data_IF_607617194957
#
_entry.id   IF_607617194957
#
_cell.length_a   1.000
_cell.length_b   1.000
_cell.length_c   1.000
_cell.angle_alpha   90.00
_cell.angle_beta   90.00
_cell.angle_gamma   90.00
#
_symmetry.space_group_name_H-M   'P 1'
#
loop_
_entity.id
_entity.type
_entity.pdbx_description
1 polymer ?
#
# COMPACT_ATOMS: atom_id res chain seq x y z
N UNK A 1 -0.63 -58.42 -10.73
CA UNK A 1 -1.77 -58.07 -9.18
C UNK A 1 -1.27 -56.96 -9.16
N UNK A 2 -1.32 -55.27 -9.35
CA UNK A 2 -1.16 -54.47 -8.84
C UNK A 2 -1.77 -54.00 -6.99
N UNK A 3 -0.19 -54.26 -6.11
CA UNK A 3 -0.66 -53.47 -4.53
C UNK A 3 -0.54 -52.53 -4.31
N UNK A 4 -1.71 -52.08 -3.99
CA UNK A 4 -1.74 -50.57 -3.30
C UNK A 4 -0.53 -50.07 -2.58
N UNK A 5 0.01 -48.89 -2.47
CA UNK A 5 0.97 -48.39 -1.59
C UNK A 5 0.33 -47.87 -1.09
N UNK A 6 1.18 -47.89 0.36
CA UNK A 6 0.78 -47.52 1.42
C UNK A 6 0.12 -46.06 1.98
N UNK A 7 0.36 -45.05 0.81
CA UNK A 7 -0.56 -44.11 1.31
C UNK A 7 -1.96 -44.33 1.13
N UNK A 8 -2.47 -45.28 0.83
CA UNK A 8 -3.78 -45.37 0.27
C UNK A 8 -4.50 -46.15 1.54
N UNK A 9 -3.85 -46.63 2.88
CA UNK A 9 -3.99 -47.62 3.92
C UNK A 9 -3.58 -46.99 5.28
N UNK A 10 -2.87 -45.78 5.11
CA UNK A 10 -2.61 -45.71 6.51
C UNK A 10 -1.91 -44.08 6.35
N UNK A 11 -1.90 -43.67 7.43
CA UNK A 11 -1.56 -42.47 7.55
C UNK A 11 0.02 -41.90 7.28
N UNK A 12 0.54 -41.54 6.42
CA UNK A 12 1.66 -41.68 6.28
C UNK A 12 2.52 -40.30 6.62
N UNK A 13 1.87 -39.33 7.18
CA UNK A 13 2.27 -38.63 7.81
C UNK A 13 3.06 -38.70 9.12
N UNK A 14 4.58 -38.26 9.16
CA UNK A 14 5.59 -38.99 10.33
C UNK A 14 4.98 -37.48 11.25
N UNK A 15 4.34 -38.53 12.15
CA UNK A 15 3.94 -37.80 13.40
C UNK A 15 5.68 -37.25 13.97
N UNK A 16 6.22 -36.23 14.17
CA UNK A 16 6.92 -35.21 14.31
C UNK A 16 6.78 -35.39 16.40
N UNK A 17 7.77 -36.39 16.73
CA UNK A 17 7.63 -35.75 18.35
C UNK A 17 8.23 -34.57 18.84
N UNK A 18 7.18 -34.18 19.62
CA UNK A 18 7.43 -32.70 20.69
C UNK A 18 8.55 -32.96 20.78
N UNK A 19 9.55 -31.68 20.29
CA UNK A 19 10.43 -31.89 20.93
C UNK A 19 11.01 -31.33 22.53
N UNK A 20 11.62 -31.98 22.83
CA UNK A 20 12.24 -32.11 24.09
C UNK A 20 12.85 -30.89 24.80
N UNK A 21 14.09 -30.19 23.90
CA UNK A 21 14.83 -29.07 24.42
C UNK A 21 15.05 -28.24 23.22
N UNK A 22 15.46 -26.91 23.57
CA UNK A 22 16.48 -26.27 22.78
C UNK A 22 17.50 -25.60 23.07
N UNK A 23 18.58 -25.73 22.47
CA UNK A 23 19.87 -25.68 22.48
C UNK A 23 20.04 -23.56 22.79
N UNK A 24 19.39 -23.32 22.07
CA UNK A 24 19.40 -21.61 22.46
C UNK A 24 17.17 -20.39 21.79
N UNK A 25 17.56 -19.66 22.35
CA UNK A 25 15.97 -19.01 21.89
C UNK A 25 15.97 -18.96 20.54
N UNK A 26 17.00 -19.13 19.47
CA UNK A 26 16.32 -19.27 18.43
C UNK A 26 15.85 -20.43 17.77
N UNK A 27 16.12 -21.54 18.62
CA UNK A 27 15.69 -22.72 18.22
C UNK A 27 14.56 -23.19 18.76
N UNK A 28 14.37 -22.28 19.96
CA UNK A 28 13.04 -22.85 21.16
C UNK A 28 11.84 -21.60 20.00
N UNK A 29 12.29 -20.52 19.85
CA UNK A 29 10.87 -19.99 19.08
C UNK A 29 10.98 -20.87 17.45
N UNK A 30 11.82 -21.57 16.40
CA UNK A 30 11.50 -22.09 15.86
C UNK A 30 10.83 -23.10 15.74
N UNK A 31 10.68 -24.06 17.22
CA UNK A 31 10.20 -25.12 17.61
C UNK A 31 8.95 -25.01 17.96
N UNK A 32 9.01 -23.94 18.71
CA UNK A 32 7.16 -23.19 19.33
C UNK A 32 6.70 -23.05 18.00
N UNK A 33 7.35 -21.94 16.87
CA UNK A 33 6.20 -21.85 15.46
C UNK A 33 6.08 -23.13 14.87
N UNK A 34 6.78 -24.07 14.39
CA UNK A 34 6.93 -25.25 14.03
C UNK A 34 5.45 -26.43 14.72
N UNK A 35 5.73 -26.09 15.74
CA UNK A 35 4.38 -27.17 16.93
C UNK A 35 2.93 -26.16 16.79
N UNK A 36 3.00 -25.58 17.14
CA UNK A 36 1.80 -24.42 17.55
C UNK A 36 1.97 -23.55 16.18
N UNK A 37 2.03 -22.98 15.38
CA UNK A 37 1.45 -22.58 14.00
C UNK A 37 1.90 -20.73 14.62
N UNK A 38 2.41 -20.67 16.25
CA UNK A 38 2.77 -19.37 16.50
C UNK A 38 3.70 -19.74 17.52
N UNK A 39 3.96 -18.26 18.22
CA UNK A 39 5.03 -18.23 19.48
C UNK A 39 4.31 -18.09 20.56
N UNK A 40 4.75 -19.26 21.47
CA UNK A 40 4.38 -18.97 22.77
C UNK A 40 5.84 -18.77 23.84
N UNK A 41 5.39 -18.47 24.61
CA UNK A 41 6.58 -17.71 25.53
C UNK A 41 6.41 -19.00 26.16
N UNK A 42 5.65 -19.39 26.58
CA UNK A 42 5.34 -20.72 28.04
C UNK A 42 5.89 -21.81 27.11
N UNK A 43 6.05 -22.27 26.15
CA UNK A 43 6.61 -23.55 25.10
C UNK A 43 8.11 -22.69 24.91
N UNK A 44 8.98 -21.89 24.72
CA UNK A 44 9.81 -21.16 24.92
C UNK A 44 10.49 -21.64 26.00
N UNK A 45 10.29 -21.10 27.07
CA UNK A 45 10.72 -21.57 28.62
C UNK A 45 10.81 -22.67 28.80
N UNK A 46 9.72 -23.74 28.28
CA UNK A 46 9.66 -25.40 28.52
C UNK A 46 10.82 -25.83 27.90
N UNK A 47 11.04 -25.66 26.51
CA UNK A 47 12.18 -26.34 25.62
C UNK A 47 13.97 -25.67 26.22
N UNK A 48 13.69 -24.35 27.13
CA UNK A 48 15.20 -24.24 27.72
C UNK A 48 15.16 -23.76 29.40
N UNK A 49 13.78 -24.82 29.57
CA UNK A 49 14.25 -25.02 31.02
C UNK A 49 14.22 -23.76 32.54
N UNK A 50 13.43 -22.52 31.59
CA UNK A 50 13.58 -21.60 32.55
C UNK A 50 12.24 -20.99 33.08
N UNK A 51 12.17 -19.96 33.65
CA UNK A 51 10.91 -18.59 33.92
C UNK A 51 10.49 -18.62 32.74
N UNK A 52 8.67 -17.86 32.35
CA UNK A 52 8.59 -17.01 31.38
C UNK A 52 8.99 -15.64 31.33
N UNK A 53 9.38 -14.78 32.30
CA UNK A 53 10.13 -13.83 32.52
C UNK A 53 11.48 -13.77 31.79
N UNK A 54 12.41 -14.78 32.24
CA UNK A 54 13.35 -15.00 31.29
C UNK A 54 13.47 -14.98 30.01
N UNK A 55 12.47 -16.05 29.48
CA UNK A 55 12.76 -16.66 28.22
C UNK A 55 11.98 -15.24 27.39
N UNK A 56 11.17 -14.68 28.17
CA UNK A 56 10.98 -13.42 27.40
C UNK A 56 11.74 -12.26 27.47
N UNK A 57 12.54 -12.19 28.79
CA UNK A 57 14.01 -10.89 28.34
C UNK A 57 15.01 -11.39 27.73
N UNK A 58 15.34 -13.14 27.51
CA UNK A 58 16.22 -13.44 26.12
C UNK A 58 15.61 -13.20 24.88
N UNK A 59 14.10 -13.13 24.62
CA UNK A 59 14.00 -12.71 23.31
C UNK A 59 13.60 -11.77 23.22
N UNK A 60 13.74 -10.68 23.82
CA UNK A 60 13.58 -9.03 23.67
C UNK A 60 14.35 -8.86 22.20
N UNK A 61 13.36 -7.57 21.49
CA UNK A 61 13.94 -7.11 20.35
C UNK A 61 13.36 -8.95 18.96
N UNK A 62 13.14 -10.08 19.17
CA UNK A 62 13.33 -10.90 18.21
C UNK A 62 11.49 -11.57 18.41
N UNK A 63 11.36 -11.23 19.57
CA UNK A 63 9.80 -11.00 19.46
C UNK A 63 8.33 -9.79 20.09
N UNK A 64 7.16 -9.85 19.72
CA UNK A 64 6.55 -8.52 20.53
C UNK A 64 5.38 -9.46 20.46
N UNK A 65 4.73 -8.94 21.76
CA UNK A 65 3.22 -9.13 21.68
C UNK A 65 1.96 -8.71 20.38
N UNK A 66 1.05 -9.66 20.25
CA UNK A 66 0.84 -9.34 18.71
C UNK A 66 -0.57 -8.66 18.90
N UNK A 67 -0.48 -7.66 18.06
CA UNK A 67 -1.39 -6.82 17.70
C UNK A 67 -2.86 -7.16 17.67
N UNK A 68 -2.77 -8.32 17.71
CA UNK A 68 -4.54 -9.19 16.82
C UNK A 68 -4.97 -10.45 18.10
N UNK A 69 -3.84 -10.87 18.86
CA UNK A 69 -4.14 -11.41 19.88
C UNK A 69 -3.50 -11.46 21.63
N UNK A 70 -4.08 -11.24 22.40
CA UNK A 70 -3.09 -10.78 23.66
C UNK A 70 -2.43 -11.96 24.55
N UNK A 71 -2.38 -12.96 23.90
CA UNK A 71 -1.80 -14.47 24.53
C UNK A 71 -0.87 -14.75 23.59
N UNK A 72 -0.48 -14.25 22.25
CA UNK A 72 -0.03 -14.54 21.22
C UNK A 72 1.00 -13.91 20.98
N UNK A 73 2.23 -14.13 20.48
CA UNK A 73 3.84 -13.34 20.23
C UNK A 73 3.99 -13.40 18.77
N UNK A 74 4.19 -12.46 18.08
CA UNK A 74 4.79 -12.34 16.65
C UNK A 74 6.17 -12.47 16.56
N UNK A 75 6.94 -12.88 15.94
CA UNK A 75 8.15 -12.68 15.21
C UNK A 75 8.57 -11.08 15.08
N UNK A 76 9.78 -10.45 15.56
CA UNK A 76 10.11 -9.49 14.99
C UNK A 76 10.00 -9.32 13.52
N UNK A 77 10.16 -10.24 12.56
CA UNK A 77 10.01 -9.95 11.27
C UNK A 77 8.64 -9.86 10.90
N UNK A 78 7.76 -10.31 11.29
CA UNK A 78 6.48 -10.10 11.43
C UNK A 78 5.36 -8.89 11.96
N UNK A 79 5.82 -8.37 13.41
CA UNK A 79 5.62 -7.62 14.18
C UNK A 79 5.94 -6.17 13.25
N UNK A 80 7.10 -6.11 13.04
CA UNK A 80 7.94 -4.94 12.45
C UNK A 80 7.73 -4.65 10.98
N UNK A 81 7.01 -5.34 10.23
CA UNK A 81 6.41 -5.09 8.80
C UNK A 81 5.34 -5.21 8.47
N UNK A 82 4.65 -5.38 7.26
CA UNK A 82 3.32 -4.66 6.81
C UNK A 82 2.76 -3.23 6.41
N UNK A 83 1.51 -3.01 6.99
CA UNK A 83 1.09 -1.39 7.56
C UNK A 83 1.97 -0.77 9.11
N UNK A 84 3.18 -0.70 9.14
CA UNK A 84 3.52 -0.39 10.17
C UNK A 84 3.22 0.91 10.70
N UNK A 85 2.48 2.14 10.04
CA UNK A 85 2.10 2.75 10.87
C UNK A 85 0.75 2.43 11.42
N UNK A 86 0.36 2.03 11.23
CA UNK A 86 -1.52 1.87 11.53
C UNK A 86 -1.13 0.44 13.01
N UNK A 87 0.25 -0.15 12.73
CA UNK A 87 0.58 -1.27 13.91
C UNK A 87 1.09 0.06 14.84
N UNK A 88 1.88 0.93 14.56
CA UNK A 88 2.39 2.07 15.74
C UNK A 88 1.40 2.31 16.26
N UNK A 89 0.45 3.08 16.10
CA UNK A 89 -0.74 3.36 16.02
C UNK A 89 -1.45 2.73 17.10
N UNK A 90 -1.90 1.22 16.84
CA UNK A 90 -2.60 -0.13 17.16
C UNK A 90 -1.92 -0.19 18.62
N UNK A 91 -0.14 -0.35 18.59
CA UNK A 91 0.47 -0.17 19.78
C UNK A 91 0.48 0.33 20.41
N UNK A 92 0.58 2.03 20.48
CA UNK A 92 0.37 3.35 21.30
C UNK A 92 -0.55 2.80 22.18
N UNK A 93 -1.98 2.66 21.45
CA UNK A 93 -3.01 2.69 22.43
C UNK A 93 -2.93 1.88 23.35
N UNK A 94 -2.70 0.33 22.64
CA UNK A 94 -2.39 -0.87 23.77
C UNK A 94 -0.97 -0.57 24.66
N UNK A 95 -0.05 0.01 24.29
CA UNK A 95 0.63 0.35 25.21
C UNK A 95 0.45 1.20 26.85
N UNK A 96 -0.63 2.25 26.11
CA UNK A 96 -1.30 2.91 27.35
C UNK A 96 -2.07 1.91 28.82
N UNK A 97 -2.59 0.84 28.06
CA UNK A 97 -3.58 -0.18 28.66
C UNK A 97 -2.76 -1.34 29.24
N UNK A 98 -1.48 -1.30 28.39
CA UNK A 98 -0.42 -2.71 28.99
C UNK A 98 1.05 -2.58 28.40
N UNK A 99 1.81 -2.32 29.41
CA UNK A 99 2.99 -1.88 29.57
C UNK A 99 4.10 -2.84 28.67
N UNK A 100 3.32 -4.13 28.30
CA UNK A 100 4.19 -4.97 27.56
C UNK A 100 4.72 -4.27 25.98
N UNK A 101 3.67 -3.75 25.80
CA UNK A 101 3.60 -3.51 24.21
C UNK A 101 4.44 -1.87 23.76
N UNK A 102 5.14 -1.51 25.07
CA UNK A 102 5.87 -0.47 24.86
C UNK A 102 7.40 -0.85 23.93
N UNK A 103 8.11 -1.78 24.19
CA UNK A 103 9.11 -2.38 23.16
C UNK A 103 8.75 -2.03 22.12
N UNK A 104 7.95 -2.52 21.42
CA UNK A 104 6.89 -2.78 20.52
C UNK A 104 6.79 -1.45 19.70
N UNK A 105 6.52 -0.91 20.57
CA UNK A 105 6.26 0.87 20.01
C UNK A 105 7.30 1.43 19.43
N UNK A 106 8.63 1.36 20.58
CA UNK A 106 10.06 2.10 20.53
C UNK A 106 10.01 1.38 18.73
N UNK A 107 10.17 0.25 19.15
CA UNK A 107 10.45 -1.12 17.62
C UNK A 107 10.00 -0.84 16.02
N UNK A 108 8.55 0.03 16.44
CA UNK A 108 7.89 0.48 15.22
C UNK A 108 8.32 1.85 14.97
N UNK A 109 8.25 2.67 15.85
CA UNK A 109 8.98 3.79 15.34
C UNK A 109 10.02 4.06 14.57
N UNK A 110 11.15 3.06 14.85
CA UNK A 110 12.13 3.05 13.96
C UNK A 110 12.21 2.04 12.69
N UNK A 111 10.98 1.60 12.12
CA UNK A 111 10.77 1.32 11.25
C UNK A 111 10.22 1.68 10.22
N UNK A 112 9.32 2.58 10.82
CA UNK A 112 8.41 3.70 10.01
C UNK A 112 9.10 4.62 8.79
N UNK A 113 8.91 4.28 7.57
CA UNK A 113 9.45 4.84 6.80
C UNK A 113 9.23 6.79 6.98
N UNK A 114 10.54 7.96 6.49
CA UNK A 114 10.28 8.79 6.52
C UNK A 114 9.82 9.35 5.83
N UNK A 115 8.52 10.43 6.57
CA UNK A 115 7.75 11.08 5.60
C UNK A 115 7.72 11.81 4.57
N UNK A 116 7.31 11.33 2.78
CA UNK A 116 7.53 11.59 1.52
C UNK A 116 7.06 13.04 1.65
N UNK A 117 8.63 14.14 1.15
CA UNK A 117 8.13 15.12 0.69
C UNK A 117 7.22 15.70 -0.33
N UNK A 118 5.91 16.01 0.22
CA UNK A 118 5.01 16.76 -0.80
C UNK A 118 5.54 16.91 -2.27
N UNK A 119 6.38 17.77 -2.24
CA UNK A 119 7.57 18.42 -3.46
C UNK A 119 8.05 16.79 -4.64
N UNK A 120 8.26 15.82 -3.42
CA UNK A 120 8.03 15.01 -4.61
C UNK A 120 6.60 13.46 -4.91
N UNK A 121 5.80 14.24 -4.61
CA UNK A 121 4.21 13.54 -4.18
C UNK A 121 3.95 13.48 -5.75
N UNK A 122 3.68 12.79 -7.11
CA UNK A 122 3.03 13.68 -7.79
C UNK A 122 1.34 13.27 -8.14
N UNK A 123 1.09 14.30 -8.29
CA UNK A 123 -0.59 14.20 -7.90
C UNK A 123 -0.88 14.29 -9.58
N UNK A 124 -2.09 13.60 -9.70
CA UNK A 124 -2.97 13.83 -10.76
C UNK A 124 -4.41 14.18 -10.40
N UNK A 125 -5.07 14.92 -11.22
CA UNK A 125 -6.59 15.20 -11.31
C UNK A 125 -7.34 13.72 -11.32
N UNK A 126 -7.81 13.32 -10.25
CA UNK A 126 -8.44 11.86 -10.23
C UNK A 126 -7.71 10.96 -9.07
N UNK A 127 -6.90 11.47 -8.48
CA UNK A 127 -5.91 11.02 -7.44
C UNK A 127 -7.05 10.26 -6.50
N UNK A 128 -7.57 9.17 -6.13
CA UNK A 128 -8.65 9.00 -5.09
C UNK A 128 -7.84 9.10 -3.32
N UNK A 129 -7.28 9.28 -3.31
CA UNK A 129 -6.33 9.77 -1.81
C UNK A 129 -6.65 11.20 -1.97
N UNK A 130 -7.01 12.17 -2.92
CA UNK A 130 -7.23 13.75 -2.39
C UNK A 130 -8.62 13.57 -2.04
N UNK A 131 -8.78 14.46 -0.92
CA UNK A 131 -10.29 14.20 -0.49
C UNK A 131 -11.67 15.43 -1.73
N UNK A 132 -12.44 14.91 -1.52
CA UNK A 132 -13.56 15.55 -2.32
C UNK A 132 -13.86 17.12 -2.09
N UNK A 133 -13.55 17.17 -0.82
CA UNK A 133 -13.50 18.59 -0.38
C UNK A 133 -12.49 19.41 -0.97
N UNK A 134 -11.34 19.33 -1.22
CA UNK A 134 -9.87 19.62 -2.00
C UNK A 134 -10.42 19.70 -3.38
N UNK A 135 -11.06 18.89 -4.73
CA UNK A 135 -11.70 18.77 -5.68
C UNK A 135 -12.67 19.82 -5.81
N UNK A 136 -13.66 20.43 -4.29
CA UNK A 136 -14.99 20.88 -4.48
C UNK A 136 -14.25 22.79 -4.51
N UNK A 137 -13.52 23.02 -3.60
CA UNK A 137 -12.97 23.96 -3.23
C UNK A 137 -11.55 24.73 -4.64
N UNK A 138 -11.08 23.63 -5.16
CA UNK A 138 -10.11 23.53 -6.16
C UNK A 138 -11.66 24.33 -7.50
N UNK A 139 -12.48 23.86 -7.53
CA UNK A 139 -13.54 23.98 -8.43
C UNK A 139 -13.84 25.37 -8.16
N UNK A 140 -14.58 25.50 -6.74
CA UNK A 140 -14.92 27.33 -6.51
C UNK A 140 -13.74 28.29 -6.91
N UNK A 141 -12.91 28.22 -6.53
CA UNK A 141 -11.59 29.13 -6.40
C UNK A 141 -10.89 29.17 -7.96
N UNK A 142 -10.88 28.15 -9.16
CA UNK A 142 -10.25 28.42 -9.93
C UNK A 142 -10.94 28.77 -10.96
N UNK A 143 -12.62 27.96 -11.25
CA UNK A 143 -13.25 28.90 -11.97
C UNK A 143 -14.40 29.90 -11.81
N UNK A 144 -14.46 30.25 -10.45
CA UNK A 144 -15.27 31.33 -9.46
C UNK A 144 -16.80 30.61 -9.25
N UNK A 145 -17.08 29.25 -9.27
CA UNK A 145 -18.35 28.68 -8.82
C UNK A 145 -18.57 28.66 -7.42
N UNK A 146 -20.18 29.32 -8.00
CA UNK A 146 -20.78 29.24 -7.03
C UNK A 146 -20.85 27.62 -6.11
N UNK A 147 -20.42 27.14 -4.83
CA UNK A 147 -20.92 26.11 -4.08
C UNK A 147 -21.97 25.24 -3.97
N UNK A 148 -23.14 26.05 -4.49
CA UNK A 148 -24.31 25.72 -3.68
C UNK A 148 -25.07 24.92 -5.40
N UNK A 149 -23.90 24.98 -6.26
CA UNK A 149 -24.16 24.67 -8.28
C UNK A 149 -23.12 24.19 -8.44
N UNK A 150 -22.52 23.67 -7.80
CA UNK A 150 -21.48 22.41 -7.45
C UNK A 150 -21.71 21.04 -7.05
N UNK A 151 -21.59 19.71 -8.11
CA UNK A 151 -21.58 18.17 -7.90
C UNK A 151 -20.59 17.87 -7.80
N UNK A 152 -19.54 17.32 -6.37
CA UNK A 152 -18.43 16.84 -7.24
C UNK A 152 -19.05 15.45 -6.36
N UNK A 153 -18.94 14.42 -6.65
CA UNK A 153 -19.05 13.15 -6.70
C UNK A 153 -18.49 11.93 -6.59
N UNK A 154 -17.66 11.16 -5.73
CA UNK A 154 -16.80 10.30 -6.58
C UNK A 154 -17.13 8.44 -5.85
N UNK A 155 -17.63 7.42 -6.11
CA UNK A 155 -17.83 6.21 -6.24
C UNK A 155 -17.03 5.71 -5.82
N UNK A 156 -16.47 5.03 -4.74
CA UNK A 156 -15.42 4.41 -4.29
C UNK A 156 -15.42 3.18 -4.73
N UNK A 157 -16.62 2.44 -5.27
CA UNK A 157 -16.61 1.01 -6.10
C UNK A 157 -16.33 0.94 -7.27
N UNK A 158 -16.95 1.60 -8.51
CA UNK A 158 -16.79 2.25 -9.56
C UNK A 158 -15.70 2.91 -10.07
N UNK A 159 -15.20 3.15 -8.88
CA UNK A 159 -14.02 4.65 -9.26
C UNK A 159 -14.47 5.79 -10.07
N UNK A 160 -15.34 5.89 -10.10
CA UNK A 160 -16.26 7.14 -10.94
C UNK A 160 -16.26 8.45 -10.22
N UNK A 161 -15.75 9.05 -11.28
CA UNK A 161 -15.78 10.71 -10.63
C UNK A 161 -17.00 11.56 -11.31
N UNK A 162 -18.02 12.13 -10.48
CA UNK A 162 -18.99 12.86 -11.47
C UNK A 162 -19.04 14.16 -10.95
N UNK A 163 -18.54 15.30 -11.61
CA UNK A 163 -18.12 16.28 -11.62
C UNK A 163 -18.96 17.36 -12.34
N UNK A 164 -19.71 18.01 -11.97
CA UNK A 164 -20.74 19.08 -12.40
C UNK A 164 -21.18 20.17 -12.05
N UNK A 165 -22.06 21.04 -13.22
CA UNK A 165 -22.17 22.45 -12.22
C UNK A 165 -23.16 22.69 -13.30
N UNK A 166 -24.54 23.12 -12.06
CA UNK A 166 -25.68 23.99 -13.07
C UNK A 166 -25.01 25.61 -14.02
N UNK A 167 -23.80 25.63 -13.60
CA UNK A 167 -23.79 27.47 -14.21
C UNK A 167 -23.12 26.85 -15.75
N UNK A 168 -23.49 28.12 -16.51
CA UNK A 168 -23.02 28.58 -18.16
C UNK A 168 -21.57 28.74 -17.66
N UNK A 169 -20.92 28.16 -18.70
CA UNK A 169 -19.34 28.76 -19.25
C UNK A 169 -19.72 30.11 -19.39
N UNK A 170 -18.65 30.99 -19.66
CA UNK A 170 -18.60 32.17 -20.35
C UNK A 170 -18.30 31.89 -21.63
N UNK A 171 -18.08 31.21 -22.08
CA UNK A 171 -17.94 30.49 -23.71
C UNK A 171 -19.08 30.57 -24.14
N UNK A 172 -20.51 30.18 -23.63
CA UNK A 172 -22.26 29.77 -23.83
C UNK A 172 -22.25 30.86 -23.68
N UNK A 173 -22.23 31.69 -22.32
CA UNK A 173 -23.28 32.96 -22.27
C UNK A 173 -22.18 34.08 -21.37
N UNK A 174 -21.91 35.03 -21.73
CA UNK A 174 -21.51 36.19 -21.62
C UNK A 174 -21.01 36.43 -20.11
N UNK A 175 -22.30 36.33 -19.05
CA UNK A 175 -21.82 36.28 -18.02
C UNK A 175 -22.29 35.27 -17.11
N UNK A 176 -21.82 34.06 -17.53
CA UNK A 176 -21.00 33.14 -17.40
C UNK A 176 -19.75 33.11 -16.41
N UNK A 177 -19.76 31.66 -15.68
CA UNK A 177 -18.43 31.28 -14.79
C UNK A 177 -17.16 31.74 -15.90
N UNK A 178 -16.11 32.55 -15.13
CA UNK A 178 -14.62 32.35 -15.57
C UNK A 178 -13.97 31.17 -16.14
N UNK A 179 -14.33 30.59 -17.34
CA UNK A 179 -13.35 29.68 -17.82
C UNK A 179 -12.15 29.45 -19.19
N UNK A 180 -11.25 29.82 -18.27
CA UNK A 180 -10.13 29.83 -18.22
C UNK A 180 -9.37 28.83 -19.66
N UNK A 181 -10.11 27.25 -18.97
CA UNK A 181 -9.59 26.28 -20.05
C UNK A 181 -10.44 25.81 -20.83
N UNK A 182 -11.63 25.91 -20.70
CA UNK A 182 -12.68 25.49 -21.41
C UNK A 182 -12.59 26.39 -22.74
N UNK A 183 -13.68 26.33 -23.58
CA UNK A 183 -14.23 26.49 -24.81
C UNK A 183 -15.69 25.99 -25.12
N UNK A 184 -16.58 26.59 -25.99
CA UNK A 184 -17.80 26.39 -26.02
C UNK A 184 -18.07 25.49 -26.39
N UNK A 185 -17.15 23.81 -26.81
CA UNK A 185 -17.69 22.78 -27.25
C UNK A 185 -17.14 21.79 -26.34
N UNK A 186 -16.20 22.17 -25.01
CA UNK A 186 -16.11 21.96 -24.24
C UNK A 186 -15.38 22.72 -23.19
N UNK A 187 -16.67 22.68 -21.92
CA UNK A 187 -16.23 23.46 -20.86
C UNK A 187 -15.04 22.82 -19.84
N UNK A 188 -14.55 23.67 -19.25
CA UNK A 188 -13.12 23.27 -18.44
C UNK A 188 -13.95 22.39 -17.28
N UNK A 189 -14.90 22.67 -16.71
CA UNK A 189 -15.31 21.87 -15.71
C UNK A 189 -15.29 20.59 -16.09
N UNK A 190 -15.78 20.20 -17.45
CA UNK A 190 -16.49 18.97 -18.29
C UNK A 190 -14.84 18.55 -18.18
N UNK A 191 -13.65 18.81 -18.17
CA UNK A 191 -12.27 18.67 -18.58
C UNK A 191 -12.24 17.76 -17.42
N UNK A 192 -12.26 18.78 -16.37
CA UNK A 192 -11.68 17.55 -15.11
C UNK A 192 -12.70 17.06 -14.81
N UNK A 193 -13.83 16.76 -15.22
CA UNK A 193 -14.50 15.71 -14.92
C UNK A 193 -13.70 14.09 -15.77
N UNK A 194 -13.23 14.55 -17.04
CA UNK A 194 -12.68 14.10 -18.15
C UNK A 194 -11.40 13.11 -17.36
N UNK A 195 -10.89 13.91 -17.06
CA UNK A 195 -9.34 14.23 -16.38
C UNK A 195 -9.39 13.33 -15.18
N UNK A 196 -10.52 13.58 -14.55
CA UNK A 196 -10.66 12.59 -13.33
C UNK A 196 -11.13 10.92 -13.58
N UNK A 197 -11.52 11.07 -14.51
CA UNK A 197 -11.81 9.14 -14.86
C UNK A 197 -11.00 8.90 -15.72
N UNK A 198 -9.56 9.55 -16.57
CA UNK A 198 -8.86 9.01 -17.21
C UNK A 198 -9.08 8.84 -18.41
N UNK A 199 -10.63 9.94 -18.93
CA UNK A 199 -10.84 9.56 -20.09
C UNK A 199 -10.28 10.55 -21.37
N UNK A 200 -10.20 10.14 -22.81
CA UNK A 200 -9.26 11.14 -23.54
C UNK A 200 -9.97 12.60 -23.40
N UNK A 201 -9.46 13.78 -23.29
CA UNK A 201 -9.88 15.31 -23.90
C UNK A 201 -9.60 15.34 -25.19
N UNK A 202 -10.99 15.10 -25.57
CA UNK A 202 -11.19 15.08 -27.29
C UNK A 202 -12.72 16.16 -27.22
N UNK A 203 -12.40 16.79 -28.65
CA UNK A 203 -13.82 17.81 -29.36
C UNK A 203 -13.68 16.96 -30.70
N UNK A 204 -15.13 16.75 -30.36
CA UNK A 204 -15.73 16.11 -31.50
C UNK A 204 -16.21 16.83 -32.78
N UNK A 205 -15.74 16.26 -33.72
CA UNK A 205 -16.39 16.87 -35.15
C UNK A 205 -18.34 17.02 -35.06
N UNK A 206 -18.74 18.32 -35.72
CA UNK A 206 -20.50 18.35 -35.89
C UNK A 206 -20.82 17.26 -36.92
N UNK A 207 -22.10 17.11 -36.83
CA UNK A 207 -22.56 16.33 -37.86
C UNK A 207 -22.34 16.84 -38.94
N UNK A 208 -22.20 18.23 -39.63
CA UNK A 208 -21.43 18.90 -40.65
C UNK A 208 -20.11 18.58 -40.90
N UNK A 209 -19.65 19.13 -40.00
CA UNK A 209 -18.19 19.11 -40.60
C UNK A 209 -17.68 17.34 -40.23
N UNK A 210 -18.38 16.51 -40.00
CA UNK A 210 -18.06 14.92 -39.93
C UNK A 210 -18.80 14.39 -41.45
N UNK A 211 -19.85 15.24 -42.44
CA UNK A 211 -19.71 15.11 -43.65
C UNK A 211 -19.28 15.14 -44.73
N UNK A 212 -18.07 16.73 -44.08
CA UNK A 212 -17.31 16.86 -45.14
C UNK A 212 -15.67 16.45 -45.21
N UNK A 213 -15.67 15.80 -43.89
CA UNK A 213 -14.19 14.95 -43.58
C UNK A 213 -14.69 14.09 -42.79
N UNK A 214 -15.02 12.78 -42.87
CA UNK A 214 -15.54 11.61 -41.96
C UNK A 214 -14.40 10.98 -41.17
N UNK A 215 -12.93 11.84 -41.34
CA UNK A 215 -12.24 10.85 -40.42
C UNK A 215 -10.88 11.79 -40.35
N UNK A 216 -10.68 12.08 -39.11
CA UNK A 216 -10.92 11.47 -38.26
C UNK A 216 -12.46 12.24 -37.57
N UNK A 217 -12.49 11.39 -36.68
CA UNK A 217 -13.93 11.54 -35.90
C UNK A 217 -14.07 13.04 -34.86
N UNK A 218 -12.68 13.23 -35.02
CA UNK A 218 -12.47 14.53 -33.55
C UNK A 218 -11.91 15.60 -34.81
N UNK A 219 -11.81 17.11 -34.25
CA UNK A 219 -11.84 18.34 -35.11
C UNK A 219 -10.18 18.51 -34.23
N UNK A 220 -9.47 18.36 -35.01
CA UNK A 220 -7.85 17.94 -34.84
C UNK A 220 -7.40 19.27 -33.70
N UNK A 221 -7.59 20.16 -34.56
CA UNK A 221 -6.99 21.76 -33.55
C UNK A 221 -7.19 21.71 -32.65
N UNK A 222 -9.34 21.40 -32.30
CA UNK A 222 -9.49 21.88 -31.37
C UNK A 222 -9.66 20.99 -29.81
N UNK A 223 -8.88 19.50 -30.40
CA UNK A 223 -8.29 18.65 -29.60
C UNK A 223 -7.37 18.77 -29.26
N UNK A 224 -6.45 19.49 -29.68
CA UNK A 224 -4.77 19.69 -29.64
C UNK A 224 -5.16 21.29 -28.78
N UNK A 225 -5.51 22.20 -28.76
CA UNK A 225 -5.89 22.96 -27.89
C UNK A 225 -6.65 22.49 -26.48
N UNK A 226 -7.91 21.76 -26.46
CA UNK A 226 -8.03 20.92 -25.55
C UNK A 226 -7.37 20.48 -24.51
N UNK A 227 -6.04 19.44 -25.47
CA UNK A 227 -4.90 18.74 -24.81
C UNK A 227 -4.07 19.58 -23.81
N UNK A 228 -3.97 20.78 -24.35
CA UNK A 228 -2.75 21.94 -23.86
C UNK A 228 -3.85 22.51 -22.86
N UNK A 229 -4.32 22.41 -23.07
CA UNK A 229 -5.22 23.50 -21.90
C UNK A 229 -6.03 22.50 -20.51
N UNK A 230 -5.84 21.04 -20.87
CA UNK A 230 -6.06 20.09 -19.92
C UNK A 230 -4.62 19.85 -19.12
N UNK A 231 -3.51 20.26 -19.70
CA UNK A 231 -2.23 19.74 -19.29
C UNK A 231 -2.16 21.43 -18.20
N UNK A 232 -2.36 22.43 -18.80
CA UNK A 232 -2.34 23.55 -17.59
C UNK A 232 -2.86 23.42 -16.58
N UNK A 233 -4.27 22.69 -16.75
CA UNK A 233 -5.33 22.73 -15.58
C UNK A 233 -4.84 21.47 -14.80
N UNK A 234 -3.98 20.34 -15.19
CA UNK A 234 -3.53 19.57 -14.04
C UNK A 234 -2.03 20.25 -13.98
N UNK A 235 -1.45 21.04 -14.62
CA UNK A 235 -0.01 21.68 -13.38
C UNK A 235 -0.58 22.37 -12.03
N UNK A 236 -1.97 23.65 -12.76
CA UNK A 236 -2.33 24.25 -11.82
C UNK A 236 -3.15 23.59 -10.85
N UNK A 237 -3.57 22.47 -11.24
CA UNK A 237 -4.18 21.36 -9.46
C UNK A 237 -3.43 20.76 -9.07
N UNK A 238 -2.26 20.19 -9.02
CA UNK A 238 -1.32 20.34 -8.45
C UNK A 238 -0.74 21.56 -8.06
N UNK A 239 -0.36 22.67 -8.13
CA UNK A 239 0.18 23.75 -7.67
C UNK A 239 -0.57 24.32 -6.61
N UNK A 240 -2.07 24.15 -7.19
CA UNK A 240 -3.15 24.59 -6.03
C UNK A 240 -2.93 23.45 -4.62
N UNK A 241 -2.93 22.34 -4.89
CA UNK A 241 -2.75 21.23 -3.51
C UNK A 241 -1.90 21.45 -3.09
N UNK A 242 -1.22 22.22 -3.01
CA UNK A 242 0.38 22.17 -2.22
C UNK A 242 0.44 23.91 -1.73
N UNK A 243 0.21 25.07 -2.05
CA UNK A 243 0.38 26.08 -2.10
C UNK A 243 -0.43 26.96 -0.54
N UNK A 244 -1.34 26.38 0.11
CA UNK A 244 -1.50 26.25 1.55
C UNK A 244 -1.36 25.50 2.10
N UNK A 245 -0.73 26.18 3.40
CA UNK A 245 0.20 25.57 4.58
C UNK A 245 -0.85 24.29 5.22
N UNK A 246 -2.01 25.10 5.22
CA UNK A 246 -2.66 23.45 5.95
C UNK A 246 -3.16 22.31 5.01
N UNK A 247 -3.87 22.95 4.05
CA UNK A 247 -3.92 22.05 2.90
C UNK A 247 -2.42 21.05 2.84
N UNK A 248 -1.71 21.44 2.77
CA UNK A 248 -0.57 20.91 2.54
C UNK A 248 0.15 19.62 3.58
N UNK A 249 -0.05 20.12 4.53
CA UNK A 249 0.33 19.45 6.30
C UNK A 249 -0.84 18.19 5.94
N UNK A 250 -2.19 18.38 5.87
CA UNK A 250 -3.16 17.23 5.90
C UNK A 250 -2.62 16.47 4.89
N UNK A 251 -2.45 16.63 3.21
CA UNK A 251 -2.71 15.77 2.32
C UNK A 251 -1.04 15.11 2.37
N UNK A 252 -0.31 15.71 2.96
CA UNK A 252 0.76 15.15 3.08
C UNK A 252 0.82 13.71 4.27
N UNK A 253 0.59 14.14 5.37
CA UNK A 253 -0.28 13.22 6.27
C UNK A 253 -1.32 11.74 5.53
N UNK A 254 -2.23 12.53 4.89
CA UNK A 254 -3.36 11.36 3.87
C UNK A 254 -2.17 10.81 2.84
N UNK A 255 -1.27 10.86 2.45
CA UNK A 255 -0.48 10.29 1.22
C UNK A 255 0.53 9.03 2.23
N UNK A 256 0.83 9.78 2.71
CA UNK A 256 1.82 8.69 4.02
C UNK A 256 1.38 7.57 4.54
N UNK A 257 0.35 7.88 5.17
CA UNK A 257 -0.49 7.56 5.87
C UNK A 257 -0.95 6.31 5.18
N UNK A 258 -1.56 6.32 3.42
CA UNK A 258 -2.12 5.37 2.78
C UNK A 258 -1.03 4.46 1.98
N UNK A 259 -0.22 5.37 1.53
CA UNK A 259 1.21 4.77 0.63
C UNK A 259 2.47 4.20 1.26
N UNK A 260 3.14 5.38 1.90
CA UNK A 260 4.27 5.16 2.33
C UNK A 260 4.17 4.54 4.41
N UNK A 261 3.33 3.74 3.88
CA UNK A 261 3.11 2.92 5.44
C UNK A 261 3.49 1.47 5.28
N UNK A 262 4.07 0.79 4.27
CA UNK A 262 4.58 -0.51 4.37
C UNK A 262 5.91 -1.12 4.42
N UNK A 263 5.96 -1.92 5.08
CA UNK A 263 7.84 -2.13 5.48
C UNK A 263 7.90 -4.03 4.88
N UNK A 264 8.76 -4.09 4.44
CA UNK A 264 8.86 -5.23 3.58
C UNK A 264 9.21 -6.28 4.77
N UNK A 265 9.09 -7.80 5.21
CA UNK A 265 9.76 -8.45 6.04
C UNK A 265 10.97 -8.63 5.74
N UNK A 266 12.12 -8.55 6.58
CA UNK A 266 13.30 -8.55 6.68
C UNK A 266 13.77 -9.92 7.31
N UNK A 267 13.64 -11.31 6.84
CA UNK A 267 14.47 -12.58 6.91
C UNK A 267 15.65 -12.68 6.81
N UNK A 268 16.43 -12.34 8.50
CA UNK A 268 17.65 -12.39 8.42
C UNK A 268 18.13 -14.09 8.43
N UNK A 269 19.23 -14.24 7.66
CA UNK A 269 19.12 -15.80 7.01
C UNK A 269 20.79 -16.12 7.51
N UNK A 270 21.93 -15.01 8.29
CA UNK A 270 23.11 -15.23 8.21
C UNK A 270 23.28 -16.43 9.87
N UNK A 271 22.25 -17.18 10.12
CA UNK A 271 22.38 -18.02 11.09
C UNK A 271 22.07 -19.74 10.43
N UNK A 272 21.12 -19.44 9.29
CA UNK A 272 20.69 -20.62 8.93
C UNK A 272 21.47 -21.54 8.64
N UNK A 273 21.70 -22.89 8.81
CA UNK A 273 22.17 -24.06 8.08
C UNK A 273 21.47 -24.57 7.58
N UNK A 274 22.16 -24.93 5.98
CA UNK A 274 20.90 -25.90 5.25
C UNK A 274 21.07 -27.20 5.06
N UNK A 275 20.73 -27.78 6.00
CA UNK A 275 20.66 -29.42 6.05
C UNK A 275 20.26 -30.35 5.06
N UNK A 276 21.41 -30.96 4.11
CA UNK A 276 20.99 -31.92 2.98
C UNK A 276 21.91 -31.05 1.53
N UNK A 277 22.06 -29.87 2.15
CA UNK A 277 22.95 -28.68 0.97
C UNK A 277 24.79 -29.12 0.86
N UNK A 278 25.19 -29.07 0.26
CA UNK A 278 26.54 -30.03 0.09
C UNK A 278 27.80 -28.28 0.87
N UNK A 279 27.88 -29.09 1.82
CA UNK A 279 28.79 -28.06 2.56
C UNK A 279 30.19 -27.34 2.10
N UNK A 280 30.20 -27.59 0.70
CA UNK A 280 31.46 -26.66 -0.49
C UNK A 280 30.64 -25.09 -0.67
N UNK A 281 29.35 -25.42 -0.53
CA UNK A 281 28.68 -24.48 -1.27
C UNK A 281 27.96 -23.83 0.07
N UNK A 282 27.81 -22.31 0.04
CA UNK A 282 27.36 -21.04 0.80
C UNK A 282 26.84 -20.35 -0.08
N UNK A 283 24.94 -20.63 0.52
CA UNK A 283 23.95 -19.39 -1.14
C UNK A 283 24.73 -17.91 -0.32
N UNK A 284 24.11 -17.14 -1.45
CA UNK A 284 24.50 -15.93 -1.60
C UNK A 284 23.16 -15.31 -0.47
N UNK A 285 23.16 -14.08 0.58
CA UNK A 285 22.20 -14.25 1.45
C UNK A 285 20.71 -13.78 0.61
N UNK A 286 20.53 -13.22 -0.64
CA UNK A 286 19.56 -13.60 -1.20
C UNK A 286 18.40 -14.99 -1.27
N UNK A 287 19.74 -15.14 -1.21
CA UNK A 287 19.13 -16.95 -1.83
C UNK A 287 18.52 -17.32 -0.06
N UNK A 288 19.73 -17.44 0.69
CA UNK A 288 18.95 -17.68 2.47
C UNK A 288 17.99 -17.08 2.88
N UNK A 289 18.21 -15.98 2.46
CA UNK A 289 15.94 -14.93 2.47
C UNK A 289 15.56 -15.46 1.95
N UNK A 290 15.54 -15.88 0.41
CA UNK A 290 14.63 -16.50 -0.01
C UNK A 290 13.97 -17.87 0.38
N UNK A 291 14.81 -18.50 0.86
CA UNK A 291 14.49 -20.06 1.64
C UNK A 291 13.87 -19.84 2.73
N UNK A 292 14.50 -18.87 3.75
CA UNK A 292 13.61 -18.41 4.96
C UNK A 292 12.40 -18.22 4.64
N UNK A 293 12.09 -16.89 3.57
CA UNK A 293 11.12 -16.50 3.19
C UNK A 293 9.62 -17.55 3.13
N UNK A 294 10.48 -18.42 2.15
CA UNK A 294 9.71 -19.75 1.57
C UNK A 294 8.94 -20.24 2.64
N UNK A 295 9.71 -20.87 3.40
CA UNK A 295 9.28 -21.46 5.11
C UNK A 295 8.49 -20.66 6.06
N UNK A 296 8.34 -19.27 5.48
CA UNK A 296 7.54 -18.36 7.09
C UNK A 296 6.18 -17.95 5.87
N UNK A 297 6.56 -17.60 4.99
CA UNK A 297 5.28 -17.36 4.23
C UNK A 297 4.35 -18.72 2.91
N UNK A 298 3.24 -18.43 3.01
CA UNK A 298 2.89 -19.06 2.07
C UNK A 298 2.48 -19.31 0.71
N UNK A 299 2.93 -18.46 0.38
CA UNK A 299 3.28 -18.06 -0.91
C UNK A 299 4.54 -16.95 -1.53
N UNK A 300 5.20 -17.21 -2.44
CA UNK A 300 6.76 -16.45 -2.59
C UNK A 300 6.66 -16.06 -3.97
N UNK A 301 7.06 -15.43 -4.30
CA UNK A 301 7.49 -14.45 -6.03
C UNK A 301 9.38 -14.42 -5.75
N UNK A 302 9.70 -15.21 -6.51
CA UNK A 302 10.95 -15.11 -6.71
C UNK A 302 11.37 -14.23 -8.00
N UNK A 303 11.28 -12.91 -8.23
CA UNK A 303 11.58 -12.22 -9.03
C UNK A 303 13.49 -12.16 -9.43
N UNK A 304 13.95 -13.42 -9.90
CA UNK A 304 15.69 -13.20 -10.16
C UNK A 304 15.63 -13.80 -11.09
N UNK A 305 17.00 -12.92 -12.37
CA UNK A 305 17.67 -13.03 -13.10
C UNK A 305 18.16 -14.73 -13.50
N UNK A 306 17.66 -14.93 -14.87
CA UNK A 306 18.20 -16.50 -15.01
C UNK A 306 19.36 -16.83 -14.59
N UNK A 307 20.28 -17.66 -14.04
CA UNK A 307 21.55 -18.17 -13.65
C UNK A 307 21.62 -17.62 -12.27
N UNK A 308 21.07 -16.49 -11.30
CA UNK A 308 20.90 -16.42 -10.16
C UNK A 308 20.68 -17.26 -9.27
N UNK A 309 20.64 -18.44 -9.65
CA UNK A 309 20.71 -19.96 -8.36
C UNK A 309 19.50 -19.43 -7.66
N UNK A 310 18.15 -19.95 -8.58
CA UNK A 310 16.44 -19.89 -7.87
C UNK A 310 16.26 -21.33 -7.80
N UNK A 311 17.25 -22.43 -8.70
CA UNK A 311 16.85 -23.88 -8.13
C UNK A 311 17.54 -24.35 -7.36
#
# INVERSE_FOLDING_TARGET
MATKTAIFTEDTTPFKDKAASAADVDEALAISFDELGHISPQRVAELLNMSVEDALEQAQGKIYPSLHDADRWELATVALSGQVRDKLARATIKAGDDPRYAPLVEALAEVVPPDVDPAEIGVRIGATWVPIEDYRAFLVEEFGLRPDRLTVEHDQISGHWQITTDQRSRHEFSGGYPDKYGSARLPGVKMVELLANNKPVQVNKTGDELERSPKPRFHVKLTEQAQASAAALQERFEQWLWEDGDRYVRLARIFNERYNSYVKPVHDASTKSFPGMNGKYTPYDYQAAAVTRFLHDETILLDHVVGAGKT
#
